data_IF_648103033069
#
_entry.id   IF_648103033069
#
_cell.length_a   1.000
_cell.length_b   1.000
_cell.length_c   1.000
_cell.angle_alpha   90.00
_cell.angle_beta   90.00
_cell.angle_gamma   90.00
#
_symmetry.space_group_name_H-M   'P 1'
#
loop_
_entity.id
_entity.type
_entity.pdbx_description
1 polymer ?
#
# COMPACT_ATOMS: atom_id res chain seq x y z
N UNK A 1 0.54 4.79 29.83
CA UNK A 1 1.78 4.51 29.97
C UNK A 1 2.41 5.52 29.56
N UNK A 2 3.40 6.20 30.30
CA UNK A 2 3.93 7.19 29.32
C UNK A 2 5.21 5.93 28.27
N UNK A 3 5.28 6.74 26.79
CA UNK A 3 5.87 6.15 25.72
C UNK A 3 7.07 6.27 26.14
N UNK A 4 8.03 5.22 26.33
CA UNK A 4 9.78 4.99 26.16
C UNK A 4 10.63 5.64 25.02
N UNK A 5 9.78 7.05 24.69
CA UNK A 5 10.17 7.30 23.26
C UNK A 5 9.65 6.38 22.11
N UNK A 6 9.09 5.45 22.29
CA UNK A 6 8.26 4.78 21.35
C UNK A 6 6.92 5.60 21.16
N UNK A 7 6.60 4.98 19.06
CA UNK A 7 5.38 5.69 18.38
C UNK A 7 4.87 4.03 18.49
N UNK A 8 3.87 3.80 18.88
CA UNK A 8 2.98 2.65 18.73
C UNK A 8 2.09 2.58 17.26
N UNK A 9 2.24 1.57 16.18
CA UNK A 9 1.68 1.60 14.66
C UNK A 9 0.46 0.44 15.29
N UNK A 10 -0.64 1.03 14.89
CA UNK A 10 -2.03 0.58 14.67
C UNK A 10 -2.66 0.55 13.20
N UNK A 11 -3.46 -0.76 12.96
CA UNK A 11 -4.06 -0.97 11.90
C UNK A 11 -5.59 0.10 12.13
N UNK A 12 -6.22 0.56 11.25
CA UNK A 12 -7.53 1.58 10.84
C UNK A 12 -8.55 0.88 11.76
N UNK A 13 -8.97 -0.73 12.09
CA UNK A 13 -9.19 -0.72 12.76
C UNK A 13 -9.84 -0.29 13.98
N UNK A 14 -8.58 -0.69 14.73
CA UNK A 14 -8.72 -0.50 16.12
C UNK A 14 -9.46 1.52 15.96
N UNK A 15 -9.09 2.07 15.56
CA UNK A 15 -9.69 3.45 15.39
C UNK A 15 -11.12 3.45 14.41
N UNK A 16 -11.51 3.21 13.46
CA UNK A 16 -12.42 3.28 12.55
C UNK A 16 -13.41 2.58 13.03
N UNK A 17 -13.27 0.92 13.04
CA UNK A 17 -13.98 0.36 13.26
C UNK A 17 -14.57 0.31 14.92
N UNK A 18 -13.44 -0.20 15.39
CA UNK A 18 -13.54 -0.65 16.76
C UNK A 18 -14.05 0.62 18.26
N UNK A 19 -13.57 1.83 17.40
CA UNK A 19 -13.60 3.15 18.03
C UNK A 19 -13.03 3.28 19.36
N UNK A 20 -11.87 2.38 19.56
CA UNK A 20 -11.13 2.81 20.62
C UNK A 20 -10.34 4.14 21.50
N UNK A 21 -10.36 4.75 22.28
CA UNK A 21 -9.82 5.82 22.34
C UNK A 21 -8.23 5.84 22.76
N UNK A 22 -7.49 6.04 21.55
CA UNK A 22 -6.50 5.90 21.16
C UNK A 22 -5.69 7.10 21.68
N UNK A 23 -4.51 6.80 22.21
CA UNK A 23 -3.51 8.02 22.28
C UNK A 23 -2.97 9.10 21.54
N UNK A 24 -2.83 10.33 21.21
CA UNK A 24 -2.57 11.27 19.77
C UNK A 24 -1.36 10.92 19.08
N UNK A 25 -0.51 10.16 20.35
CA UNK A 25 0.83 10.11 19.58
C UNK A 25 0.51 8.35 19.37
N UNK A 26 -0.20 7.49 19.20
CA UNK A 26 -0.79 6.50 18.33
C UNK A 26 -0.83 7.11 16.67
N UNK A 27 0.00 6.27 16.15
CA UNK A 27 -0.13 6.38 14.38
C UNK A 27 -0.93 5.28 14.24
N UNK A 28 -1.76 5.56 13.00
CA UNK A 28 -2.71 4.43 12.33
C UNK A 28 -2.20 4.13 10.95
N UNK A 29 -1.90 3.12 10.44
CA UNK A 29 -1.93 2.43 8.90
C UNK A 29 -3.13 1.88 8.23
N UNK A 30 -3.40 2.88 7.39
CA UNK A 30 -4.52 2.70 6.66
C UNK A 30 -4.76 1.83 5.45
N UNK A 31 -5.65 0.69 5.16
CA UNK A 31 -5.17 -0.13 4.02
C UNK A 31 -5.99 -0.40 3.37
N UNK A 32 -7.38 -0.03 3.70
CA UNK A 32 -8.59 -0.31 3.43
C UNK A 32 -9.43 0.32 1.91
N UNK A 33 -8.89 2.02 2.05
CA UNK A 33 -9.56 2.60 1.21
C UNK A 33 -8.68 4.43 1.57
N UNK A 34 -8.65 4.93 0.22
CA UNK A 34 -8.46 6.22 0.48
C UNK A 34 -8.92 6.96 1.42
N UNK A 35 -10.27 7.04 1.36
CA UNK A 35 -11.12 7.16 2.41
C UNK A 35 -11.07 7.63 4.10
N UNK A 36 -10.19 6.64 4.08
CA UNK A 36 -9.37 5.98 5.49
C UNK A 36 -8.63 7.38 5.84
N UNK A 37 -7.69 7.47 5.44
CA UNK A 37 -6.51 8.15 4.99
C UNK A 37 -7.19 9.78 5.94
N UNK A 38 -8.17 9.65 4.85
CA UNK A 38 -9.15 11.83 5.09
C UNK A 38 -10.02 10.98 6.64
N UNK A 39 -10.00 9.99 6.66
CA UNK A 39 -11.33 9.59 8.24
C UNK A 39 -10.06 9.94 9.13
N UNK A 40 -8.84 9.65 9.16
CA UNK A 40 -7.92 9.20 10.15
C UNK A 40 -7.42 10.29 10.93
N UNK A 41 -6.58 11.51 9.61
CA UNK A 41 -6.25 12.76 9.93
C UNK A 41 -7.44 13.43 10.63
N UNK A 42 -8.98 13.68 10.17
CA UNK A 42 -9.66 13.88 10.80
C UNK A 42 -9.81 13.70 12.42
N UNK A 43 -9.47 13.40 13.03
CA UNK A 43 -10.14 12.83 14.44
C UNK A 43 -8.13 13.40 15.03
N UNK A 44 -6.86 13.99 14.19
CA UNK A 44 -6.02 14.81 14.52
C UNK A 44 -4.85 13.23 14.36
N UNK A 45 -4.93 12.18 14.32
CA UNK A 45 -4.09 10.93 14.24
C UNK A 45 -3.12 11.54 12.96
N UNK A 46 -1.79 10.76 13.28
CA UNK A 46 -0.91 10.78 12.09
C UNK A 46 -1.16 9.11 11.56
N UNK A 47 -1.24 9.33 10.11
CA UNK A 47 -1.69 8.16 9.37
C UNK A 47 -0.23 7.59 8.09
N UNK A 48 -0.60 6.44 8.16
CA UNK A 48 0.81 5.61 6.93
C UNK A 48 -0.28 5.35 6.30
N UNK A 49 -0.24 6.10 4.74
CA UNK A 49 -1.44 5.21 3.67
C UNK A 49 -0.52 3.76 2.94
N UNK A 50 -1.48 3.18 2.71
CA UNK A 50 -1.49 1.85 2.18
C UNK A 50 -2.84 0.88 1.98
N UNK A 51 -3.39 2.11 1.17
CA UNK A 51 -4.83 1.42 0.31
C UNK A 51 -4.56 0.38 -0.85
N UNK A 52 -4.84 -0.92 -0.25
CA UNK A 52 -5.15 -2.77 -0.86
C UNK A 52 -5.18 -2.38 -2.61
N UNK A 53 -6.16 -1.58 -2.90
CA UNK A 53 -6.37 -1.42 -4.25
C UNK A 53 -5.08 -1.15 -5.03
N UNK A 54 -4.55 -0.53 -4.37
CA UNK A 54 -3.06 0.31 -4.81
C UNK A 54 -1.67 -0.73 -4.73
N UNK A 55 -1.71 -0.89 -2.89
CA UNK A 55 -0.09 -0.63 -2.35
C UNK A 55 -0.25 -2.22 -1.67
N UNK A 56 -0.97 -3.06 -2.06
CA UNK A 56 -1.25 -4.52 -1.56
C UNK A 56 0.07 -5.13 -3.07
N UNK A 57 0.78 -5.91 -2.35
CA UNK A 57 1.66 -6.02 -4.00
C UNK A 57 1.24 -7.96 -4.12
N UNK A 58 0.74 -8.36 -2.69
CA UNK A 58 0.45 -10.09 -2.61
C UNK A 58 -1.04 -9.87 -3.54
N UNK A 59 -1.60 -9.57 -3.76
CA UNK A 59 -2.69 -9.60 -4.51
C UNK A 59 -2.75 -9.83 -6.10
N UNK A 60 -3.71 -10.74 -6.49
CA UNK A 60 -3.97 -11.24 -7.49
C UNK A 60 -3.09 -12.56 -7.98
N UNK A 61 -2.59 -13.66 -6.75
CA UNK A 61 -2.14 -14.83 -6.79
C UNK A 61 -3.10 -15.78 -6.83
N UNK A 62 -4.56 -15.12 -6.44
CA UNK A 62 -5.50 -16.41 -6.40
C UNK A 62 -5.91 -16.51 -4.43
N UNK A 63 -6.86 -17.58 -3.73
CA UNK A 63 -6.58 -17.93 -3.07
C UNK A 63 -5.75 -19.51 -2.42
N UNK A 64 -5.36 -19.30 -1.48
CA UNK A 64 -4.64 -19.87 -0.50
C UNK A 64 -4.91 -20.88 0.06
N UNK A 65 -6.74 -20.69 0.23
CA UNK A 65 -7.44 -21.99 1.02
C UNK A 65 -8.17 -22.25 0.16
N UNK A 66 -7.83 -23.81 0.78
CA UNK A 66 -8.44 -24.91 -0.03
C UNK A 66 -10.10 -25.01 0.75
N UNK A 67 -11.11 -25.24 -0.43
CA UNK A 67 -12.69 -25.32 -0.34
C UNK A 67 -13.19 -27.26 -0.49
N UNK A 68 -13.62 -27.26 0.07
CA UNK A 68 -14.62 -28.54 0.39
C UNK A 68 -15.36 -28.78 -1.34
N UNK A 69 -15.06 -29.66 -1.91
CA UNK A 69 -15.89 -29.61 -3.14
C UNK A 69 -17.33 -28.94 -3.41
N UNK A 70 -18.03 -29.57 -2.42
CA UNK A 70 -19.35 -29.35 -2.35
C UNK A 70 -19.57 -27.49 -2.15
N UNK A 71 -18.30 -26.89 -2.44
CA UNK A 71 -18.61 -25.83 -2.10
C UNK A 71 -17.48 -24.73 -2.72
N UNK A 72 -16.61 -25.34 -3.51
CA UNK A 72 -15.25 -24.75 -3.91
C UNK A 72 -15.79 -24.48 -5.93
N UNK A 73 -17.09 -24.04 -5.96
CA UNK A 73 -17.57 -23.93 -7.28
C UNK A 73 -17.54 -22.60 -7.20
N UNK A 74 -18.22 -21.91 -5.83
CA UNK A 74 -19.10 -20.32 -5.63
C UNK A 74 -17.69 -19.78 -5.31
N UNK A 75 -16.21 -20.16 -5.42
CA UNK A 75 -15.06 -19.66 -4.85
C UNK A 75 -14.23 -19.72 -6.83
N UNK A 76 -14.84 -20.23 -7.61
CA UNK A 76 -14.13 -20.35 -8.79
C UNK A 76 -14.48 -18.61 -9.74
N UNK A 77 -12.77 -18.39 -9.97
CA UNK A 77 -11.64 -18.77 -10.60
C UNK A 77 -10.49 -18.65 -9.55
N UNK A 78 -11.23 -18.83 -8.57
CA UNK A 78 -10.03 -19.08 -6.60
C UNK A 78 -9.47 -17.46 -6.46
N UNK A 79 -9.76 -16.14 -6.96
CA UNK A 79 -9.48 -14.96 -7.04
C UNK A 79 -8.92 -14.81 -5.42
N UNK A 80 -7.99 -14.07 -5.08
CA UNK A 80 -7.99 -13.39 -3.87
C UNK A 80 -9.34 -11.98 -3.20
N UNK A 81 -8.90 -12.12 -2.40
CA UNK A 81 -10.18 -10.96 -1.87
C UNK A 81 -9.63 -9.41 -2.28
N UNK A 82 -8.44 -9.02 -2.94
CA UNK A 82 -7.87 -7.90 -3.50
C UNK A 82 -7.24 -7.85 -4.35
N UNK A 83 -7.77 -8.98 -5.52
CA UNK A 83 -7.62 -8.88 -7.10
C UNK A 83 -8.15 -8.18 -7.61
N UNK A 84 -7.45 -7.57 -8.68
CA UNK A 84 -6.63 -7.76 -9.80
C UNK A 84 -5.59 -7.80 -9.24
N UNK A 85 -4.34 -8.33 -9.71
CA UNK A 85 -2.63 -7.74 -9.59
C UNK A 85 -2.56 -6.80 -9.81
N UNK A 86 -1.49 -5.68 -8.77
CA UNK A 86 -1.62 -4.53 -8.81
C UNK A 86 -0.09 -4.53 -9.71
N UNK A 87 -0.25 -4.06 -10.75
CA UNK A 87 0.82 -3.46 -11.55
C UNK A 87 1.39 -2.29 -11.25
N UNK A 88 2.93 -1.97 -11.54
CA UNK A 88 3.76 -1.04 -11.15
C UNK A 88 2.88 0.16 -11.96
N UNK A 89 2.12 0.04 -12.78
CA UNK A 89 1.13 1.73 -13.01
C UNK A 89 -0.22 1.71 -12.09
N UNK A 90 -0.87 0.76 -11.35
CA UNK A 90 -1.58 1.04 -10.79
C UNK A 90 -1.14 1.22 -9.40
N UNK A 91 0.21 0.41 -8.91
CA UNK A 91 1.38 0.92 -7.60
C UNK A 91 1.13 2.94 -8.07
N UNK A 92 1.69 3.01 -9.06
CA UNK A 92 2.74 4.64 -9.50
C UNK A 92 1.34 5.94 -9.62
N UNK A 93 -0.06 5.58 -9.68
CA UNK A 93 -1.34 6.26 -9.95
C UNK A 93 -2.06 6.71 -8.69
N UNK A 94 -1.42 6.02 -7.46
CA UNK A 94 -2.21 6.14 -5.95
C UNK A 94 -1.48 7.40 -5.83
N UNK A 95 -2.22 8.66 -5.25
CA UNK A 95 -2.05 9.24 -4.39
C UNK A 95 -2.30 9.48 -3.06
N UNK A 96 -1.19 9.34 -1.88
CA UNK A 96 -1.93 9.10 -0.83
C UNK A 96 -2.87 10.54 -0.18
N UNK A 97 -2.47 11.62 -0.61
CA UNK A 97 -3.14 12.87 0.12
C UNK A 97 -4.58 13.02 -1.01
N UNK A 98 -4.79 12.41 -1.75
CA UNK A 98 -6.11 12.42 -2.83
C UNK A 98 -7.36 12.30 -1.44
N UNK A 99 -8.28 13.29 -0.88
CA UNK A 99 -9.14 13.89 -0.79
C UNK A 99 -9.04 14.28 0.95
N UNK A 100 -7.90 14.61 1.30
CA UNK A 100 -6.94 14.86 2.69
C UNK A 100 -7.00 16.75 2.66
N UNK A 101 -7.70 17.29 3.19
CA UNK A 101 -7.70 18.61 2.88
C UNK A 101 -6.09 19.01 3.31
N UNK A 102 -5.80 19.98 2.75
CA UNK A 102 -4.03 20.70 2.58
C UNK A 102 -4.04 20.87 3.97
N UNK A 103 -4.56 21.73 4.81
CA UNK A 103 -4.13 21.71 6.52
C UNK A 103 -4.41 20.64 7.53
N UNK A 104 -4.13 19.69 6.88
CA UNK A 104 -4.44 17.90 7.61
C UNK A 104 -3.72 16.99 6.78
N UNK A 105 -2.91 17.75 5.96
CA UNK A 105 -1.72 16.76 4.73
C UNK A 105 -0.79 16.47 5.18
N UNK A 106 -0.28 17.28 6.45
CA UNK A 106 1.19 17.12 7.61
C UNK A 106 0.79 15.98 8.20
N UNK A 107 -0.16 15.30 8.64
CA UNK A 107 -0.45 14.17 9.21
C UNK A 107 -0.26 13.06 8.52
N UNK A 108 -0.41 13.11 7.34
CA UNK A 108 0.28 11.69 6.19
C UNK A 108 1.19 12.23 6.68
N UNK A 109 2.16 10.87 7.17
CA UNK A 109 3.80 11.24 7.49
C UNK A 109 4.57 10.00 6.29
N UNK A 110 3.63 9.22 5.66
CA UNK A 110 4.28 8.46 4.43
C UNK A 110 3.45 7.33 4.39
N UNK A 111 3.79 6.28 3.72
CA UNK A 111 3.15 5.15 3.22
C UNK A 111 4.06 3.92 3.11
N UNK A 112 3.43 2.96 3.08
CA UNK A 112 3.80 1.48 2.97
C UNK A 112 2.90 0.22 1.58
N UNK A 113 4.00 -0.28 0.93
CA UNK A 113 3.20 -1.32 -0.02
C UNK A 113 3.46 -2.50 0.73
N UNK A 114 2.37 -2.80 0.93
CA UNK A 114 2.53 -4.23 1.74
C UNK A 114 2.93 -6.03 1.05
N UNK A 115 3.71 -6.89 1.27
CA UNK A 115 3.97 -7.63 1.09
C UNK A 115 3.21 -8.99 1.64
N UNK A 116 1.92 -9.39 1.96
CA UNK A 116 1.79 -10.49 2.56
C UNK A 116 2.41 -11.81 2.48
N UNK A 117 2.89 -12.67 3.01
CA UNK A 117 3.38 -13.96 2.87
C UNK A 117 2.73 -15.12 2.82
N UNK A 118 1.69 -15.65 2.45
CA UNK A 118 0.53 -16.60 2.17
C UNK A 118 1.01 -17.18 1.53
N UNK A 119 1.38 -17.02 0.61
CA UNK A 119 2.26 -17.47 -0.98
C UNK A 119 3.14 -16.72 -1.37
N UNK A 120 4.15 -16.23 -0.72
CA UNK A 120 5.54 -15.31 -0.87
C UNK A 120 6.84 -16.29 0.01
N UNK A 121 7.38 -16.32 -0.22
CA UNK A 121 8.76 -17.09 0.55
C UNK A 121 10.13 -16.47 -0.29
N UNK A 122 11.57 -16.67 0.32
CA UNK A 122 12.62 -16.79 -0.59
C UNK A 122 12.85 -16.67 -1.90
N UNK A 123 11.70 -17.45 -2.27
CA UNK A 123 12.34 -18.06 -3.70
C UNK A 123 11.70 -17.23 -4.82
N UNK A 124 10.67 -16.48 -4.23
CA UNK A 124 9.90 -15.60 -4.99
C UNK A 124 9.79 -14.02 -4.79
N UNK A 125 9.89 -13.65 -3.28
CA UNK A 125 9.88 -12.46 -2.81
C UNK A 125 10.66 -11.37 -3.63
N UNK A 126 11.43 -11.65 -3.98
CA UNK A 126 12.17 -10.53 -5.01
C UNK A 126 11.10 -10.38 -6.18
N UNK A 127 10.87 -11.32 -6.58
CA UNK A 127 9.96 -10.98 -8.12
C UNK A 127 8.67 -10.46 -7.49
N UNK A 128 8.13 -10.58 -6.44
CA UNK A 128 6.72 -10.21 -6.19
C UNK A 128 7.00 -8.56 -5.77
N UNK A 129 7.99 -8.37 -4.91
CA UNK A 129 8.21 -6.92 -4.42
C UNK A 129 8.78 -6.19 -5.69
N UNK A 130 9.78 -6.65 -6.46
CA UNK A 130 10.52 -6.06 -7.39
C UNK A 130 9.87 -5.87 -8.87
N UNK A 131 9.50 -4.51 -9.49
CA UNK A 131 9.86 -3.60 -9.75
C UNK A 131 9.07 -3.00 -8.88
N UNK A 132 7.60 -3.33 -8.87
CA UNK A 132 6.56 -2.84 -7.85
C UNK A 132 6.82 -1.61 -7.13
N UNK A 133 7.56 -2.11 -5.61
CA UNK A 133 7.72 -1.23 -4.49
C UNK A 133 8.68 -0.23 -5.27
N UNK A 134 9.17 0.20 -6.46
CA UNK A 134 10.28 1.13 -7.03
C UNK A 134 9.04 2.37 -7.14
N UNK A 135 7.81 1.74 -7.44
CA UNK A 135 6.96 2.80 -8.10
C UNK A 135 6.57 3.77 -7.15
N UNK A 136 6.00 2.65 -5.92
CA UNK A 136 5.52 3.34 -4.84
C UNK A 136 6.29 4.29 -3.87
N UNK A 137 7.78 3.84 -3.86
CA UNK A 137 9.08 4.53 -3.16
C UNK A 137 9.33 5.69 -4.24
N UNK A 138 9.03 5.57 -5.32
CA UNK A 138 8.78 7.27 -5.95
C UNK A 138 7.81 8.43 -5.68
N UNK A 139 6.71 7.77 -5.68
CA UNK A 139 5.25 8.36 -5.18
C UNK A 139 5.79 8.95 -3.76
N UNK A 140 5.96 8.44 -3.06
CA UNK A 140 6.56 8.74 -1.38
C UNK A 140 7.67 9.66 -1.10
N UNK A 141 8.85 9.84 -2.34
CA UNK A 141 9.89 10.63 -2.04
C UNK A 141 9.67 11.30 -2.98
N UNK A 142 9.12 11.91 -4.38
CA UNK A 142 8.91 13.14 -5.05
C UNK A 142 7.32 13.83 -5.26
N UNK A 143 6.71 13.11 -4.47
CA UNK A 143 5.05 13.09 -4.75
C UNK A 143 4.36 12.31 -5.62
N UNK A 144 3.21 12.31 -5.52
CA UNK A 144 2.21 11.99 -6.22
C UNK A 144 1.97 12.53 -7.48
N UNK A 145 1.92 14.14 -7.32
CA UNK A 145 1.74 15.54 -8.55
C UNK A 145 2.52 16.24 -9.29
N UNK A 146 2.30 16.32 -10.74
CA UNK A 146 3.38 17.17 -11.33
C UNK A 146 3.40 18.82 -10.84
N UNK A 147 4.12 19.47 -11.45
CA UNK A 147 4.09 20.64 -11.14
C UNK A 147 2.84 21.94 -11.44
N UNK A 148 2.28 21.11 -12.12
CA UNK A 148 0.30 21.56 -12.35
C UNK A 148 -0.79 20.66 -11.47
N UNK A 149 -0.09 20.59 -10.48
CA UNK A 149 -1.14 19.22 -9.35
C UNK A 149 -2.06 18.41 -9.98
N UNK A 150 -1.65 18.02 -11.14
CA UNK A 150 -2.28 16.66 -11.95
C UNK A 150 -1.15 15.51 -11.19
N UNK A 151 -1.87 14.57 -11.23
CA UNK A 151 -1.41 12.77 -11.05
C UNK A 151 -0.50 12.58 -12.19
N UNK A 152 0.89 12.54 -11.73
CA UNK A 152 2.13 11.78 -12.47
C UNK A 152 1.77 11.08 -13.43
N UNK A 153 2.39 11.19 -14.42
CA UNK A 153 1.38 10.35 -15.72
C UNK A 153 2.51 8.68 -15.72
N UNK A 154 2.38 7.74 -15.63
CA UNK A 154 2.92 6.53 -15.63
C UNK A 154 3.68 6.24 -16.93
N UNK A 155 2.93 7.25 -17.75
CA UNK A 155 4.03 7.75 -19.45
C UNK A 155 5.29 8.01 -18.64
N UNK A 156 5.79 9.23 -18.46
CA UNK A 156 7.04 9.52 -17.88
C UNK A 156 7.75 8.64 -17.03
N UNK A 157 6.94 7.82 -16.58
CA UNK A 157 7.72 6.67 -15.29
C UNK A 157 8.34 5.96 -16.06
N UNK A 158 7.39 5.16 -16.58
CA UNK A 158 7.98 4.11 -18.06
C UNK A 158 9.27 4.07 -17.95
N UNK A 159 10.26 4.72 -18.61
CA UNK A 159 11.71 4.65 -19.02
C UNK A 159 12.39 4.33 -17.76
N UNK A 160 12.04 5.32 -16.67
CA UNK A 160 13.02 5.32 -15.30
C UNK A 160 12.87 4.62 -14.16
N UNK A 161 11.50 3.71 -14.46
CA UNK A 161 11.23 2.19 -13.84
C UNK A 161 11.67 1.27 -14.57
N UNK A 162 11.68 1.18 -16.06
CA UNK A 162 12.71 0.15 -16.88
C UNK A 162 13.88 -0.13 -17.04
N UNK A 163 14.67 1.54 -16.48
CA UNK A 163 15.84 1.36 -16.10
C UNK A 163 16.17 0.76 -14.67
N UNK A 164 15.57 1.35 -13.93
CA UNK A 164 15.25 0.98 -12.64
C UNK A 164 15.48 -0.57 -12.18
N UNK A 165 14.14 -1.62 -12.56
CA UNK A 165 14.29 -2.38 -12.84
C UNK A 165 15.77 -3.22 -13.47
N UNK A 166 16.45 -2.59 -14.51
CA UNK A 166 17.88 -3.62 -14.94
C UNK A 166 19.10 -2.95 -14.13
N UNK A 167 18.57 -2.13 -13.13
CA UNK A 167 19.49 -1.76 -12.35
C UNK A 167 19.50 -2.89 -11.14
N UNK A 168 18.40 -3.05 -10.39
CA UNK A 168 18.32 -4.25 -9.73
C UNK A 168 18.77 -5.53 -9.89
N UNK A 169 18.17 -6.04 -10.86
CA UNK A 169 18.98 -7.23 -11.29
C UNK A 169 20.56 -7.16 -11.43
N UNK A 170 20.88 -5.81 -12.17
CA UNK A 170 22.04 -5.63 -12.01
C UNK A 170 22.88 -5.69 -10.60
N UNK A 171 22.32 -5.33 -9.37
CA UNK A 171 22.70 -5.62 -8.23
C UNK A 171 22.33 -7.03 -7.19
N UNK A 172 21.45 -8.22 -8.10
CA UNK A 172 20.85 -9.06 -7.48
C UNK A 172 20.08 -9.90 -6.80
N UNK A 173 19.04 -8.56 -7.49
CA UNK A 173 17.71 -8.67 -6.85
C UNK A 173 16.83 -9.66 -8.24
N UNK A 174 16.50 -10.70 -8.10
CA UNK A 174 15.95 -12.27 -8.65
C UNK A 174 14.61 -11.79 -8.97
N UNK A 175 13.95 -10.74 -9.83
CA UNK A 175 13.43 -10.80 -10.93
C UNK A 175 12.73 -11.76 -11.86
#
# INVERSE_FOLDING_TARGET
MPSRGLAPIVWEEMLLKWKLNLASDVVVQAWRSSKSVADIVATGHKVIAGNYDFWYLSCGTGQYINYAPSVSARYWPFTDYCAPFKNWRVIYSYDPLAGVPSAQQHLVIGGEAHMWSQQVDPMNVDQMVWPRAAAAAEVLWSGAKDEHGRNRSYFDAAPRLSEMRERLVARGVRE
#
